data_IF_126239648384
#
_entry.id   IF_126239648384
#
_cell.length_a   1.000
_cell.length_b   1.000
_cell.length_c   1.000
_cell.angle_alpha   90.00
_cell.angle_beta   90.00
_cell.angle_gamma   90.00
#
_symmetry.space_group_name_H-M   'P 1'
#
loop_
_entity.id
_entity.type
_entity.pdbx_description
1 polymer ?
#
# COMPACT_ATOMS: atom_id res chain seq x y z
N UNK A 1 -12.57 -6.96 -11.09
CA UNK A 1 -11.35 -7.35 -10.87
C UNK A 1 -11.21 -7.72 -9.98
N UNK A 2 -10.51 -8.92 -9.60
CA UNK A 2 -9.94 -9.40 -8.31
C UNK A 2 -8.19 -8.45 -7.87
N UNK A 3 -7.92 -8.92 -6.23
CA UNK A 3 -7.15 -8.50 -5.85
C UNK A 3 -5.53 -8.49 -6.42
N UNK A 4 -5.52 -9.56 -7.38
CA UNK A 4 -3.85 -9.61 -7.83
C UNK A 4 -4.03 -8.88 -9.15
N UNK A 5 -5.06 -9.37 -9.91
CA UNK A 5 -5.20 -8.11 -11.34
C UNK A 5 -4.76 -6.71 -10.41
N UNK A 6 -5.42 -6.02 -9.55
CA UNK A 6 -5.01 -4.82 -9.42
C UNK A 6 -3.87 -4.34 -8.84
N UNK A 7 -3.38 -5.55 -7.90
CA UNK A 7 -1.84 -5.45 -7.41
C UNK A 7 -1.09 -5.16 -8.59
N UNK A 8 -1.28 -6.47 -9.42
CA UNK A 8 0.34 -6.60 -10.84
C UNK A 8 -0.22 -5.00 -11.58
N UNK A 9 -1.46 -4.72 -11.73
CA UNK A 9 -1.29 -3.36 -12.63
C UNK A 9 -0.42 -2.14 -11.86
N UNK A 10 -0.56 -2.41 -10.52
CA UNK A 10 0.01 -1.06 -9.66
C UNK A 10 0.78 -0.94 -9.34
N UNK A 11 2.07 -2.26 -9.18
CA UNK A 11 3.02 -2.27 -8.61
C UNK A 11 4.24 -1.30 -9.42
N UNK A 12 4.01 -1.20 -10.79
CA UNK A 12 4.74 -0.18 -11.61
C UNK A 12 4.61 0.95 -11.13
N UNK A 13 3.76 1.31 -10.20
CA UNK A 13 4.10 2.59 -10.00
C UNK A 13 4.77 3.05 -8.65
N UNK A 14 5.59 1.93 -7.88
CA UNK A 14 6.32 1.97 -7.08
C UNK A 14 7.76 1.97 -7.13
N UNK A 15 8.65 2.20 -6.66
CA UNK A 15 10.07 1.34 -6.45
C UNK A 15 9.91 -0.15 -6.51
N UNK A 16 11.25 -0.95 -6.46
CA UNK A 16 11.54 -2.40 -6.29
C UNK A 16 11.83 -2.10 -4.72
N UNK A 17 12.42 -1.15 -4.54
CA UNK A 17 13.27 -0.92 -2.74
C UNK A 17 13.09 0.11 -2.37
N UNK A 18 12.68 0.78 -1.05
CA UNK A 18 12.51 2.03 -0.09
C UNK A 18 13.45 1.84 0.25
N UNK A 19 14.20 2.83 1.06
CA UNK A 19 15.23 2.93 1.99
C UNK A 19 14.28 3.78 3.06
N UNK A 20 14.49 3.19 4.28
CA UNK A 20 13.46 3.12 5.62
C UNK A 20 14.85 3.93 6.47
N UNK A 21 15.88 4.14 6.01
CA UNK A 21 16.90 4.69 7.07
C UNK A 21 16.12 5.54 8.36
N UNK A 22 15.52 6.76 7.62
CA UNK A 22 14.81 7.97 8.03
C UNK A 22 13.83 8.17 9.23
N UNK A 23 13.72 6.78 9.20
CA UNK A 23 12.69 6.75 10.52
C UNK A 23 12.59 7.08 11.62
N UNK A 24 11.92 7.59 12.44
CA UNK A 24 11.64 8.35 13.42
C UNK A 24 10.57 8.35 14.48
N UNK A 25 10.74 7.82 15.48
CA UNK A 25 9.83 7.54 16.49
C UNK A 25 8.63 5.99 16.16
N UNK A 26 9.84 5.48 15.73
CA UNK A 26 9.65 4.15 15.51
C UNK A 26 9.34 3.60 16.56
N UNK A 27 7.95 2.84 16.84
CA UNK A 27 7.35 1.98 17.69
C UNK A 27 6.31 0.85 17.10
N UNK A 28 6.38 -0.38 17.68
CA UNK A 28 5.40 -1.77 17.49
C UNK A 28 4.30 -1.51 16.45
N UNK A 29 3.47 -0.01 16.61
CA UNK A 29 2.44 0.32 16.09
C UNK A 29 2.52 1.72 15.48
N UNK A 30 3.93 2.05 14.97
CA UNK A 30 3.91 3.21 14.08
C UNK A 30 5.61 3.75 14.04
N UNK A 31 5.73 4.63 12.83
CA UNK A 31 6.58 5.37 12.82
C UNK A 31 6.57 6.59 11.70
N UNK A 32 7.52 7.28 11.19
CA UNK A 32 7.44 7.85 10.08
C UNK A 32 8.37 7.86 9.41
N UNK A 33 8.30 7.79 8.40
CA UNK A 33 9.75 7.51 7.46
C UNK A 33 9.29 8.55 6.14
N UNK A 34 9.99 9.75 6.35
CA UNK A 34 9.91 10.54 4.93
C UNK A 34 9.94 9.89 3.09
N UNK A 35 11.08 9.02 3.75
CA UNK A 35 10.92 8.33 1.83
C UNK A 35 10.14 7.57 1.26
N UNK A 36 9.78 6.70 2.87
CA UNK A 36 7.91 5.75 2.16
C UNK A 36 7.29 7.06 1.97
N UNK A 37 6.94 7.73 2.29
CA UNK A 37 5.69 8.99 2.56
C UNK A 37 5.49 9.23 0.88
N UNK A 38 6.94 10.02 0.39
CA UNK A 38 7.51 10.66 -0.72
C UNK A 38 7.36 9.80 -1.75
N UNK A 39 7.43 7.91 -2.02
CA UNK A 39 7.18 7.21 -2.50
C UNK A 39 5.81 7.54 -2.59
N UNK A 40 4.91 7.00 -1.54
CA UNK A 40 3.52 6.87 -1.83
C UNK A 40 2.90 8.28 -2.69
N UNK A 41 3.00 9.49 -2.57
CA UNK A 41 2.95 10.72 -2.75
C UNK A 41 3.34 10.68 -4.73
N UNK A 42 4.15 9.97 -4.73
CA UNK A 42 4.67 10.10 -6.42
C UNK A 42 3.42 8.80 -6.50
N UNK A 43 3.75 7.88 -6.19
CA UNK A 43 2.79 6.61 -6.81
C UNK A 43 1.33 7.71 -7.32
N UNK A 44 0.54 8.07 -6.17
CA UNK A 44 -0.53 8.64 -6.24
C UNK A 44 -0.45 9.68 -7.37
N UNK A 45 0.79 10.59 -7.17
CA UNK A 45 0.32 11.72 -8.37
C UNK A 45 0.61 10.95 -10.01
N UNK A 46 1.47 9.90 -10.31
CA UNK A 46 1.66 8.91 -11.34
C UNK A 46 -0.26 8.37 -11.60
N UNK A 47 -1.07 7.88 -10.30
CA UNK A 47 -1.98 7.58 -10.68
C UNK A 47 -3.66 7.92 -10.70
N UNK A 48 -3.26 9.53 -10.70
CA UNK A 48 -4.31 10.44 -10.47
C UNK A 48 -5.52 10.16 -11.83
N UNK A 49 -5.12 9.51 -13.13
CA UNK A 49 -6.01 9.27 -14.40
C UNK A 49 -6.18 8.11 -14.41
N UNK A 50 -5.30 6.80 -13.39
CA UNK A 50 -6.12 5.58 -13.41
C UNK A 50 -7.22 5.12 -13.13
N UNK A 51 -8.05 4.52 -12.88
CA UNK A 51 -9.08 3.58 -12.42
C UNK A 51 -8.95 3.92 -10.20
N UNK A 52 -10.25 3.93 -9.95
CA UNK A 52 -10.39 4.15 -8.64
C UNK A 52 -9.39 2.84 -8.01
N UNK A 53 -9.98 1.61 -8.56
CA UNK A 53 -9.04 0.86 -8.18
C UNK A 53 -7.49 0.52 -7.88
N UNK A 54 -6.69 1.19 -8.76
CA UNK A 54 -5.55 1.32 -9.08
C UNK A 54 -5.23 2.30 -7.79
N UNK A 55 -5.86 3.12 -7.81
CA UNK A 55 -5.54 4.33 -6.64
C UNK A 55 -6.03 3.63 -4.94
N UNK A 56 -7.03 2.99 -5.15
CA UNK A 56 -7.29 2.42 -3.85
C UNK A 56 -5.52 1.09 -3.64
N UNK A 57 -5.65 0.96 -4.48
CA UNK A 57 -4.36 -0.69 -4.21
C UNK A 57 -3.16 0.05 -4.00
N UNK A 58 -2.61 1.90 -4.76
CA UNK A 58 -1.50 2.47 -4.25
C UNK A 58 -1.87 2.24 -2.77
N UNK A 59 -2.84 2.88 -2.10
CA UNK A 59 -3.03 2.80 -0.91
C UNK A 59 -2.37 1.53 -0.12
N UNK A 60 -3.11 0.64 -0.55
CA UNK A 60 -2.76 -0.76 0.21
C UNK A 60 -1.70 -0.83 -0.12
N UNK A 61 -0.35 -0.89 -1.09
CA UNK A 61 0.81 -1.48 -0.70
C UNK A 61 1.55 -0.08 -0.09
N UNK A 62 0.95 1.32 0.18
CA UNK A 62 1.76 2.33 1.16
C UNK A 62 1.54 1.49 2.44
N UNK A 63 0.36 0.90 2.99
CA UNK A 63 -0.21 0.25 4.13
C UNK A 63 0.83 -1.04 4.01
N UNK A 64 0.92 -1.47 3.25
CA UNK A 64 2.12 -2.87 3.27
C UNK A 64 3.72 -2.74 3.74
N UNK A 65 4.09 -1.54 2.72
CA UNK A 65 4.99 -1.31 3.19
C UNK A 65 5.46 -0.22 4.07
N UNK A 66 4.78 0.25 4.79
CA UNK A 66 4.64 0.91 5.98
C UNK A 66 4.48 -0.04 7.22
N UNK A 67 3.81 -1.26 7.47
CA UNK A 67 3.87 -2.06 8.28
C UNK A 67 5.31 -3.07 7.97
N UNK A 68 5.81 -3.52 7.32
CA UNK A 68 7.44 -4.29 6.83
C UNK A 68 8.51 -3.37 6.92
N UNK A 69 8.28 -1.77 7.09
CA UNK A 69 9.16 -0.49 7.23
C UNK A 69 9.16 -0.47 8.54
N UNK A 70 8.61 -0.52 9.73
CA UNK A 70 8.18 -0.66 10.92
C UNK A 70 9.40 -2.17 11.40
N UNK A 71 8.93 -3.11 11.18
CA UNK A 71 9.03 -4.51 11.35
C UNK A 71 10.84 -4.73 10.93
N UNK A 72 11.04 -4.33 9.89
CA UNK A 72 12.58 -3.72 9.26
C UNK A 72 13.38 -3.29 9.73
N UNK A 73 12.62 -2.26 10.41
CA UNK A 73 13.51 -0.93 11.13
C UNK A 73 13.64 -1.28 12.80
N UNK A 74 12.66 -1.80 13.04
CA UNK A 74 12.87 -2.95 14.65
C UNK A 74 14.24 -3.40 14.60
N UNK A 75 14.31 -4.15 13.91
CA UNK A 75 15.43 -5.51 13.10
C UNK A 75 16.57 -4.97 12.53
N UNK A 76 16.62 -3.62 12.71
CA UNK A 76 17.90 -2.88 12.44
C UNK A 76 18.43 -3.07 10.36
N UNK A 77 17.33 -3.52 10.13
CA UNK A 77 17.50 -3.11 8.68
C UNK A 77 16.39 -2.11 7.97
N UNK A 78 17.52 -1.22 6.73
CA UNK A 78 17.74 -0.19 6.54
C UNK A 78 16.54 0.29 5.23
N UNK A 79 16.16 -0.83 4.76
CA UNK A 79 15.26 -0.87 3.49
C UNK A 79 14.01 -1.97 3.28
N UNK A 80 13.26 -1.82 2.27
CA UNK A 80 12.24 -2.70 2.10
C UNK A 80 11.87 -2.81 0.92
N UNK A 81 12.21 -4.12 0.71
CA UNK A 81 11.63 -4.21 -0.70
C UNK A 81 10.71 -4.96 -1.00
N UNK A 82 10.20 -4.61 -2.33
CA UNK A 82 8.54 -4.82 -2.57
C UNK A 82 7.96 -6.18 -2.56
N UNK A 83 9.26 -6.97 -2.58
CA UNK A 83 8.85 -8.85 -2.74
C UNK A 83 8.76 -9.26 -1.22
N UNK A 84 8.88 -8.51 -0.60
CA UNK A 84 9.10 -8.77 1.15
C UNK A 84 7.58 -8.17 1.76
N UNK A 85 6.70 -7.37 0.97
CA UNK A 85 5.32 -6.68 1.30
C UNK A 85 4.74 -8.13 1.78
N UNK A 86 3.68 -8.19 3.01
CA UNK A 86 2.58 -9.30 3.48
C UNK A 86 1.68 -9.14 2.26
N UNK A 87 1.39 -10.12 1.62
CA UNK A 87 0.53 -9.93 0.81
C UNK A 87 -1.08 -10.15 1.43
N UNK A 88 -1.01 -11.17 2.36
CA UNK A 88 -2.37 -10.74 3.25
C UNK A 88 -2.88 -9.51 3.89
N UNK A 89 -1.84 -9.32 4.75
CA UNK A 89 -2.17 -8.01 4.93
C UNK A 89 -2.48 -7.23 4.02
N UNK A 90 -2.05 -6.84 3.26
CA UNK A 90 -2.27 -6.04 1.84
C UNK A 90 -3.84 -6.11 1.69
N UNK A 91 -4.37 -7.29 1.59
CA UNK A 91 -5.59 -7.69 0.42
C UNK A 91 -6.19 -7.28 1.69
N UNK A 92 -6.19 -7.58 3.17
CA UNK A 92 -7.09 -7.28 4.61
C UNK A 92 -6.83 -5.25 3.82
N UNK A 93 -5.71 -4.67 3.73
CA UNK A 93 -6.24 -3.46 3.94
C UNK A 93 -6.95 -2.72 2.60
N UNK A 94 -6.90 -3.87 1.51
CA UNK A 94 -7.54 -2.43 0.46
C UNK A 94 -8.74 -3.54 0.70
N UNK A 95 -9.47 -4.93 1.04
CA UNK A 95 -10.39 -4.94 1.31
C UNK A 95 -11.25 -4.23 2.38
N UNK A 96 -10.86 -3.76 3.31
CA UNK A 96 -10.97 -3.11 4.54
C UNK A 96 -11.80 -1.94 4.33
N UNK A 97 -11.04 -1.23 3.22
CA UNK A 97 -11.36 -0.27 2.15
C UNK A 97 -12.10 0.25 1.37
N UNK A 98 -12.11 -0.83 0.56
CA UNK A 98 -13.08 -1.14 -0.75
C UNK A 98 -14.42 -1.05 0.23
N UNK A 99 -14.08 -2.55 1.36
CA UNK A 99 -15.85 -2.79 1.74
C UNK A 99 -16.57 -2.33 2.50
N UNK A 100 -15.43 -1.29 3.28
CA UNK A 100 -16.19 0.60 4.24
C UNK A 100 -17.36 0.30 3.49
N UNK A 101 -18.95 0.31 4.00
CA UNK A 101 -20.10 1.11 3.96
C UNK A 101 -20.25 2.30 4.65
N UNK A 102 -19.30 2.72 5.24
CA UNK A 102 -20.03 4.12 6.06
C UNK A 102 -19.30 5.14 4.72
N UNK A 103 -18.55 4.97 3.65
CA UNK A 103 -18.72 6.17 3.03
C UNK A 103 -18.78 5.65 1.77
N UNK A 104 -19.45 5.45 1.00
CA UNK A 104 -19.84 5.08 -0.12
C UNK A 104 -19.14 5.62 -1.68
N UNK A 105 -17.67 6.40 -1.27
CA UNK A 105 -16.77 6.65 -2.02
C UNK A 105 -16.54 5.27 -3.19
N UNK A 106 -16.38 4.24 -2.43
CA UNK A 106 -16.16 2.93 -3.38
C UNK A 106 -17.08 2.09 -3.58
N UNK A 107 -18.68 2.22 -3.90
CA UNK A 107 -19.84 2.01 -3.90
C UNK A 107 -19.89 1.02 -5.04
N UNK A 108 -19.60 1.83 -6.43
CA UNK A 108 -19.42 1.23 -7.73
C UNK A 108 -18.53 0.08 -7.62
N UNK A 109 -17.12 0.82 -7.51
CA UNK A 109 -15.81 -0.50 -7.20
C UNK A 109 -16.29 -1.56 -6.65
N UNK A 110 -17.41 -1.72 -5.68
CA UNK A 110 -17.58 -3.25 -5.12
C UNK A 110 -18.20 -4.04 -5.70
N UNK A 111 -18.91 -3.72 -6.85
CA UNK A 111 -19.93 -4.82 -7.60
C UNK A 111 -18.85 -5.02 -8.93
N UNK A 112 -17.73 -4.52 -9.17
CA UNK A 112 -16.87 -5.02 -10.08
C UNK A 112 -15.76 -6.03 -9.03
N UNK A 113 -15.92 -6.07 -8.06
CA UNK A 113 -14.53 -6.58 -7.34
C UNK A 113 -15.16 -8.40 -7.15
N UNK A 114 -14.06 -9.16 -7.63
CA UNK A 114 -14.07 -10.53 -7.77
C UNK A 114 -13.21 -10.79 -5.94
N UNK A 115 -13.77 -11.57 -5.43
CA UNK A 115 -13.55 -12.05 -4.22
C UNK A 115 -12.88 -14.15 -4.81
N UNK A 116 -12.14 -14.04 -5.60
CA UNK A 116 -11.08 -14.82 -5.75
C UNK A 116 -9.75 -15.01 -4.90
#
# INVERSE_FOLDING_TARGET
MTFKEVYNLTIKYYPSEINISDGKNVVKVGGKFKKLSESWNEAELKTKKESDFIKLMVWGIFCGYHKKAIDNFMNGKKTVSLNELDMEYLKYKFEESLLDTKDDYYAELRTDYKTE
#
